data_IF_800289903192
#
_entry.id   IF_800289903192
#
_cell.length_a   1.000
_cell.length_b   1.000
_cell.length_c   1.000
_cell.angle_alpha   90.00
_cell.angle_beta   90.00
_cell.angle_gamma   90.00
#
_symmetry.space_group_name_H-M   'P 1'
#
loop_
_entity.id
_entity.type
_entity.pdbx_description
1 polymer ?
#
# COMPACT_ATOMS: atom_id res chain seq x y z
N UNK A 1 -4.19 4.32 5.40
CA UNK A 1 -3.38 4.13 4.95
C UNK A 1 -2.58 4.13 3.21
N UNK A 2 -3.20 3.47 2.81
CA UNK A 2 -2.77 2.93 1.15
C UNK A 2 -2.82 4.21 -0.01
N UNK A 3 -4.17 4.85 0.51
CA UNK A 3 -4.49 6.24 -0.25
C UNK A 3 -2.96 7.34 -0.27
N UNK A 4 -2.61 7.39 1.11
CA UNK A 4 -1.42 8.13 1.47
C UNK A 4 -0.04 7.68 0.87
N UNK A 5 0.41 6.08 0.96
CA UNK A 5 1.13 5.54 0.26
C UNK A 5 1.78 5.78 -1.12
N UNK A 6 0.65 5.40 -1.87
CA UNK A 6 0.06 5.65 -3.16
C UNK A 6 -0.11 6.67 -3.91
N UNK A 7 -0.22 8.20 -3.17
CA UNK A 7 -0.99 9.39 -3.71
C UNK A 7 -0.61 9.85 -5.16
N UNK A 8 0.97 9.75 -5.36
CA UNK A 8 1.26 9.85 -6.81
C UNK A 8 0.66 9.21 -7.79
N UNK A 9 1.12 7.81 -7.61
CA UNK A 9 0.52 7.07 -8.91
C UNK A 9 -0.78 7.07 -8.75
N UNK A 10 -1.73 7.60 -7.70
CA UNK A 10 -3.25 7.37 -7.92
C UNK A 10 -3.45 9.45 -8.57
N UNK A 11 -3.03 10.17 -7.74
CA UNK A 11 -2.94 11.31 -8.73
C UNK A 11 -2.54 11.28 -10.25
N UNK A 12 -1.41 10.35 -10.78
CA UNK A 12 -1.26 10.28 -12.07
C UNK A 12 -2.00 9.84 -13.25
N UNK A 13 -2.49 8.75 -12.24
CA UNK A 13 -3.72 8.09 -13.30
C UNK A 13 -5.12 8.88 -12.70
N UNK A 14 -5.90 9.54 -12.07
CA UNK A 14 -6.30 10.18 -12.26
C UNK A 14 -6.46 11.22 -13.40
N UNK A 15 -4.96 11.85 -13.58
CA UNK A 15 -4.78 12.70 -14.92
C UNK A 15 -5.44 11.82 -16.26
N UNK A 16 -3.82 10.66 -16.24
CA UNK A 16 -4.36 9.84 -17.44
C UNK A 16 -5.79 9.19 -17.86
N UNK A 17 -5.97 9.16 -16.60
CA UNK A 17 -7.89 8.49 -17.03
C UNK A 17 -9.04 9.22 -17.30
N UNK A 18 -8.38 10.82 -17.51
CA UNK A 18 -9.31 12.40 -17.42
C UNK A 18 -10.40 12.59 -16.67
N UNK A 19 -9.94 11.97 -15.38
CA UNK A 19 -11.38 11.93 -14.42
C UNK A 19 -10.61 13.24 -13.78
N UNK A 20 -9.33 13.59 -13.57
CA UNK A 20 -8.52 15.10 -13.15
C UNK A 20 -8.26 16.13 -14.59
N UNK A 21 -8.51 17.48 -14.32
CA UNK A 21 -7.89 17.98 -15.54
C UNK A 21 -6.08 18.56 -15.40
N UNK A 22 -5.60 18.12 -14.25
CA UNK A 22 -4.72 19.09 -14.13
C UNK A 22 -4.13 17.85 -12.37
N UNK A 23 -2.83 17.92 -12.47
CA UNK A 23 -2.21 17.25 -11.20
C UNK A 23 -2.56 18.37 -10.06
N UNK A 24 -2.97 19.09 -10.02
CA UNK A 24 -3.56 20.21 -9.29
C UNK A 24 -4.83 19.47 -8.73
N UNK A 25 -5.73 19.64 -9.89
CA UNK A 25 -6.95 19.43 -9.65
C UNK A 25 -6.95 17.45 -9.09
N UNK A 26 -6.53 17.16 -9.42
CA UNK A 26 -6.31 15.54 -9.00
C UNK A 26 -5.83 15.27 -7.61
N UNK A 27 -4.71 16.21 -6.92
CA UNK A 27 -4.35 16.28 -5.39
C UNK A 27 -5.40 16.43 -4.85
N UNK A 28 -6.08 17.65 -5.38
CA UNK A 28 -7.31 18.18 -4.27
C UNK A 28 -8.57 17.05 -4.55
N UNK A 29 -9.18 16.33 -5.32
CA UNK A 29 -9.38 15.17 -5.47
C UNK A 29 -9.56 13.92 -4.38
N UNK A 30 -7.89 13.31 -4.49
CA UNK A 30 -7.37 12.68 -3.65
C UNK A 30 -7.42 13.19 -1.91
N UNK A 31 -7.44 14.59 -1.92
CA UNK A 31 -7.57 14.88 -0.35
C UNK A 31 -8.98 14.69 -0.27
N UNK A 32 -9.89 15.14 -0.76
CA UNK A 32 -11.28 15.38 -0.57
C UNK A 32 -11.88 14.05 -0.38
N UNK A 33 -11.28 13.29 -0.84
CA UNK A 33 -11.57 11.58 -0.64
C UNK A 33 -12.84 11.53 -1.66
N UNK A 34 -12.84 11.68 -3.12
CA UNK A 34 -13.61 11.30 -4.16
C UNK A 34 -14.04 10.06 -4.15
N UNK A 35 -15.33 9.55 -4.58
CA UNK A 35 -15.61 8.36 -4.89
C UNK A 35 -14.92 7.63 -5.97
N UNK A 36 -14.48 8.30 -7.12
CA UNK A 36 -13.49 7.62 -7.83
C UNK A 36 -12.15 7.48 -7.76
N UNK A 37 -11.60 8.42 -6.57
CA UNK A 37 -10.44 8.25 -6.40
C UNK A 37 -10.43 6.69 -5.39
N UNK A 38 -11.43 5.86 -5.31
CA UNK A 38 -11.33 4.48 -4.46
C UNK A 38 -11.30 3.35 -5.96
N UNK A 39 -11.95 3.57 -7.29
CA UNK A 39 -11.72 2.57 -8.24
C UNK A 39 -10.22 3.13 -8.91
N UNK A 40 -9.81 4.16 -8.88
CA UNK A 40 -8.63 4.38 -9.07
C UNK A 40 -7.29 3.55 -8.15
N UNK A 41 -7.62 3.66 -6.99
CA UNK A 41 -6.78 3.54 -5.89
C UNK A 41 -6.68 1.32 -6.38
N UNK A 42 -7.46 0.85 -6.40
CA UNK A 42 -7.73 -0.30 -7.04
C UNK A 42 -7.10 -1.19 -7.99
N UNK A 43 -7.19 -0.10 -8.68
CA UNK A 43 -6.43 -0.75 -10.25
C UNK A 43 -4.71 -0.26 -10.43
N UNK A 44 -4.36 0.51 -9.14
CA UNK A 44 -3.04 1.09 -8.84
C UNK A 44 -2.03 -0.02 -8.07
N UNK A 45 -3.22 -1.19 -7.28
CA UNK A 45 -2.78 -2.48 -6.25
C UNK A 45 -2.07 -3.19 -7.26
N UNK A 46 -2.56 -3.58 -8.44
CA UNK A 46 -2.37 -4.52 -8.68
C UNK A 46 -0.66 -5.18 -9.65
N UNK A 47 -0.57 -5.83 -8.98
CA UNK A 47 1.31 -6.08 -9.40
C UNK A 47 2.07 -5.41 -8.82
N UNK A 48 1.59 -4.42 -7.65
CA UNK A 48 2.71 -3.40 -7.54
C UNK A 48 2.67 -4.21 -5.34
N UNK A 49 3.35 -5.03 -5.44
CA UNK A 49 4.23 -5.27 -4.13
C UNK A 49 4.17 -4.20 -3.07
N UNK A 50 4.18 -4.92 -1.62
CA UNK A 50 4.19 -3.90 -0.57
C UNK A 50 5.25 -4.69 0.28
N UNK A 51 6.11 -4.38 1.06
CA UNK A 51 6.87 -4.90 1.77
C UNK A 51 6.48 -4.82 3.07
N UNK A 52 5.78 -5.71 4.27
CA UNK A 52 5.91 -5.59 5.72
C UNK A 52 7.21 -6.38 6.54
N UNK A 53 7.22 -5.13 7.33
CA UNK A 53 8.50 -5.61 8.30
C UNK A 53 7.69 -5.18 9.43
N UNK A 54 8.20 -5.63 10.99
CA UNK A 54 8.08 -6.41 12.44
C UNK A 54 9.00 -6.24 12.89
N UNK A 55 9.53 -5.18 13.54
CA UNK A 55 10.70 -5.06 14.77
C UNK A 55 10.64 -5.94 16.00
N UNK A 56 11.85 -6.73 16.53
CA UNK A 56 13.08 -6.23 15.73
C UNK A 56 13.18 -7.47 14.09
N UNK A 57 13.88 -6.86 13.62
CA UNK A 57 14.14 -8.08 12.62
C UNK A 57 15.58 -9.01 12.97
N UNK A 58 15.00 -10.21 13.20
CA UNK A 58 16.50 -10.94 13.40
C UNK A 58 16.70 -11.77 12.59
N UNK A 59 15.83 -12.25 10.91
CA UNK A 59 16.35 -12.91 10.02
C UNK A 59 15.65 -12.50 8.67
N UNK A 60 16.18 -12.57 7.78
CA UNK A 60 15.31 -12.32 6.48
C UNK A 60 13.85 -12.65 5.97
N UNK A 61 13.56 -13.72 6.73
CA UNK A 61 11.56 -13.72 6.78
C UNK A 61 10.88 -12.55 7.62
N UNK A 62 12.01 -11.97 7.99
CA UNK A 62 11.07 -10.44 9.19
C UNK A 62 10.93 -9.61 8.20
N UNK A 63 11.15 -9.56 7.09
CA UNK A 63 10.46 -8.75 5.96
C UNK A 63 9.74 -9.62 4.75
N UNK A 64 9.12 -9.78 4.32
CA UNK A 64 8.38 -10.12 3.07
C UNK A 64 7.10 -9.21 2.38
N UNK A 65 7.41 -9.32 0.85
CA UNK A 65 6.51 -9.15 -0.17
C UNK A 65 4.94 -9.56 -0.12
N UNK A 66 4.24 -8.75 -0.54
CA UNK A 66 2.59 -9.06 -0.39
C UNK A 66 2.14 -8.62 -1.55
N UNK A 67 0.94 -9.04 -2.26
CA UNK A 67 -0.02 -8.03 -2.94
C UNK A 67 -0.85 -7.30 -1.73
N UNK A 68 -1.04 -5.63 -1.78
CA UNK A 68 -2.34 -5.44 -0.87
C UNK A 68 -3.37 -5.40 -1.09
N UNK A 69 -3.98 -5.63 -0.52
CA UNK A 69 -5.63 -5.97 -0.46
C UNK A 69 -6.34 -5.16 -0.12
N UNK A 70 -7.40 -4.04 -0.31
CA UNK A 70 -7.95 -2.90 0.11
C UNK A 70 -9.19 -3.51 1.05
N UNK A 71 -8.80 -3.46 2.71
CA UNK A 71 -9.64 -3.65 3.75
C UNK A 71 -9.89 -2.30 4.41
N UNK A 72 -11.64 -2.42 5.22
CA UNK A 72 -12.07 -1.68 6.00
C UNK A 72 -11.30 -1.70 7.47
N UNK A 73 -11.59 -0.07 7.81
CA UNK A 73 -10.64 -0.01 8.98
C UNK A 73 -9.25 0.59 8.97
N UNK A 74 -8.69 0.10 10.09
CA UNK A 74 -6.97 1.01 10.35
C UNK A 74 -6.15 -0.23 10.11
N UNK A 75 -6.24 -1.47 10.97
CA UNK A 75 -5.36 -2.43 11.12
C UNK A 75 -4.60 -3.06 9.68
N UNK A 76 -3.92 -3.45 9.47
CA UNK A 76 -2.87 -4.39 8.65
C UNK A 76 -3.82 -5.61 9.45
N UNK A 77 -4.36 -6.45 8.11
CA UNK A 77 -4.44 -7.51 7.84
C UNK A 77 -3.26 -8.66 7.50
N UNK A 78 -2.47 -9.66 8.31
CA UNK A 78 -1.07 -10.41 7.96
C UNK A 78 -1.78 -11.63 7.67
N UNK A 79 -1.43 -12.89 6.94
CA UNK A 79 -1.49 -14.02 6.43
C UNK A 79 -1.21 -14.89 7.70
N UNK A 80 -2.25 -15.75 9.00
CA UNK A 80 -1.42 -16.90 10.13
C UNK A 80 0.04 -17.50 9.34
N UNK A 81 0.15 -17.95 8.89
CA UNK A 81 0.66 -19.26 8.53
C UNK A 81 2.40 -18.12 7.96
N UNK A 82 2.47 -16.63 7.98
CA UNK A 82 3.41 -16.24 8.09
C UNK A 82 4.14 -15.47 9.43
N UNK A 83 3.05 -15.57 10.26
CA UNK A 83 3.44 -15.11 11.87
C UNK A 83 4.47 -15.61 12.32
N UNK A 84 4.47 -17.06 12.63
CA UNK A 84 5.84 -17.31 13.19
C UNK A 84 7.42 -16.84 12.23
N UNK A 85 7.34 -16.55 11.08
CA UNK A 85 8.41 -15.77 10.49
C UNK A 85 8.66 -14.57 11.05
N UNK A 86 7.48 -13.30 11.52
CA UNK A 86 7.50 -11.92 11.98
C UNK A 86 7.92 -12.59 13.37
N UNK A 87 7.97 -13.39 13.79
CA UNK A 87 7.53 -13.62 15.74
C UNK A 87 6.42 -12.83 15.99
N UNK A 88 5.11 -12.57 15.22
CA UNK A 88 3.94 -11.76 15.43
C UNK A 88 3.37 -12.39 16.17
N UNK A 89 2.55 -11.82 17.42
CA UNK A 89 1.08 -12.07 17.97
C UNK A 89 0.00 -11.18 17.52
N UNK A 90 -1.07 -11.04 18.14
CA UNK A 90 -2.07 -9.72 17.84
C UNK A 90 -2.65 -9.18 19.53
N UNK A 91 -1.67 -8.98 20.12
CA UNK A 91 -1.99 -7.95 21.49
C UNK A 91 -1.42 -7.14 21.78
N UNK A 92 -1.16 -6.28 20.53
CA UNK A 92 -0.93 -5.18 20.11
C UNK A 92 0.26 -4.43 19.00
N UNK A 93 0.86 -5.91 18.33
CA UNK A 93 1.98 -5.24 18.27
C UNK A 93 1.50 -4.72 16.76
N UNK A 94 2.88 -4.03 15.73
CA UNK A 94 3.01 -3.11 15.17
C UNK A 94 3.62 -3.73 14.04
N UNK A 95 3.13 -3.38 12.53
CA UNK A 95 4.13 -3.28 11.65
C UNK A 95 4.29 -2.35 10.84
N UNK A 96 5.58 -2.35 10.05
CA UNK A 96 5.90 -0.88 8.71
C UNK A 96 5.38 -1.67 7.57
N UNK A 97 5.01 -0.78 6.83
CA UNK A 97 4.68 -1.10 5.26
C UNK A 97 5.47 -0.17 4.25
N UNK A 98 6.60 -0.62 3.59
CA UNK A 98 7.00 0.22 2.71
C UNK A 98 7.00 -0.27 1.29
N UNK A 99 6.75 1.08 0.32
CA UNK A 99 6.53 0.71 -1.40
C UNK A 99 7.16 0.93 -2.01
N UNK A 100 7.88 -0.59 -2.61
CA UNK A 100 8.83 -0.45 -3.61
C UNK A 100 8.70 0.74 -4.73
N UNK A 101 9.45 1.49 -5.27
CA UNK A 101 9.05 2.38 -6.37
C UNK A 101 9.70 2.18 -7.65
N UNK A 102 10.48 1.64 -7.52
CA UNK A 102 11.73 1.35 -9.09
C UNK A 102 10.94 0.09 -9.45
N UNK A 103 11.16 -0.06 -11.02
CA UNK A 103 10.84 -1.74 -11.82
C UNK A 103 11.64 -2.82 -10.89
N UNK A 104 13.07 -2.30 -10.34
CA UNK A 104 14.04 -3.40 -9.65
C UNK A 104 13.25 -3.27 -8.57
N UNK A 105 13.30 -2.75 -7.88
CA UNK A 105 12.58 -2.88 -6.62
C UNK A 105 11.03 -3.29 -6.45
N UNK A 106 10.48 -3.68 -7.08
CA UNK A 106 9.17 -4.28 -7.26
C UNK A 106 9.35 -5.55 -8.39
N UNK A 107 10.43 -5.89 -8.23
CA UNK A 107 10.84 -7.35 -9.14
C UNK A 107 11.89 -7.89 -8.32
N UNK A 108 12.57 -7.45 -7.40
CA UNK A 108 13.14 -7.90 -6.25
C UNK A 108 12.49 -8.84 -5.28
#
# INVERSE_FOLDING_TARGET
MALELFKPFVMKRLVDAELAQNIKSAKRMVERRRPQVWDVLEGVFREHPVFLNRAPTLHRLGIQAFEPVLVEGKAIQVHPLVCTAFNADFDGDQMAVHLPLSTEAQAE
#
